data_IF_122171186682
#
_entry.id   IF_122171186682
#
_cell.length_a   1.000
_cell.length_b   1.000
_cell.length_c   1.000
_cell.angle_alpha   90.00
_cell.angle_beta   90.00
_cell.angle_gamma   90.00
#
_symmetry.space_group_name_H-M   'P 1'
#
loop_
_entity.id
_entity.type
_entity.pdbx_description
1 polymer ?
#
# COMPACT_ATOMS: atom_id res chain seq x y z
N UNK A 1 -28.46 -25.01 0.37
CA UNK A 1 -28.35 -24.43 1.86
C UNK A 1 -27.89 -23.28 1.76
N UNK A 2 -28.28 -21.78 1.60
CA UNK A 2 -27.31 -21.02 1.59
C UNK A 2 -27.02 -20.67 2.88
N UNK A 3 -25.37 -20.66 3.09
CA UNK A 3 -25.22 -20.03 4.81
C UNK A 3 -25.10 -18.78 4.63
N UNK A 4 -25.75 -18.01 5.43
CA UNK A 4 -26.07 -16.63 6.41
C UNK A 4 -24.68 -16.25 6.30
N UNK A 5 -24.10 -15.12 5.63
CA UNK A 5 -23.28 -14.27 6.13
C UNK A 5 -23.59 -13.49 7.48
N UNK A 6 -22.27 -13.66 8.10
CA UNK A 6 -22.56 -13.53 9.71
C UNK A 6 -23.13 -11.84 9.81
N UNK A 7 -23.90 -11.80 9.88
CA UNK A 7 -24.45 -9.95 10.01
C UNK A 7 -24.17 -9.78 11.60
N UNK A 8 -23.26 -9.03 11.57
CA UNK A 8 -23.12 -8.54 13.54
C UNK A 8 -24.11 -7.34 14.09
N UNK A 9 -25.36 -7.13 13.77
CA UNK A 9 -26.12 -6.04 13.87
C UNK A 9 -25.84 -4.86 14.23
N UNK A 10 -26.01 -4.01 13.53
CA UNK A 10 -25.70 -2.39 14.11
C UNK A 10 -26.53 -2.39 15.62
N UNK A 11 -25.88 -1.51 16.35
CA UNK A 11 -26.78 -1.71 17.82
C UNK A 11 -27.09 -0.41 17.79
N UNK A 12 -28.10 -0.75 17.53
CA UNK A 12 -29.41 0.48 17.36
C UNK A 12 -30.07 0.27 18.79
N UNK A 13 -29.09 1.53 19.55
CA UNK A 13 -29.77 1.45 21.09
C UNK A 13 -28.76 2.67 21.32
N UNK A 14 -30.08 3.91 21.90
CA UNK A 14 -29.40 5.13 22.22
C UNK A 14 -29.37 4.88 23.93
N UNK A 15 -28.24 3.75 24.32
CA UNK A 15 -27.61 4.14 25.57
C UNK A 15 -26.15 4.46 24.93
N UNK A 16 -25.88 5.65 26.25
CA UNK A 16 -24.22 6.16 26.02
C UNK A 16 -23.75 5.08 26.23
N UNK A 17 -22.17 5.03 25.56
CA UNK A 17 -21.34 3.61 25.19
C UNK A 17 -21.11 3.68 26.42
N UNK A 18 -20.99 2.68 27.17
CA UNK A 18 -20.33 1.77 28.68
C UNK A 18 -19.27 2.35 28.20
N UNK A 19 -18.29 2.67 29.77
CA UNK A 19 -17.07 3.28 29.88
C UNK A 19 -15.91 2.67 29.26
N UNK A 20 -16.10 1.43 29.26
CA UNK A 20 -14.98 0.41 28.36
C UNK A 20 -15.40 0.77 26.90
N UNK A 21 -16.34 1.13 26.18
CA UNK A 21 -16.40 0.88 24.94
C UNK A 21 -15.44 2.51 24.36
N UNK A 22 -16.07 3.43 25.47
CA UNK A 22 -15.13 5.00 25.15
C UNK A 22 -13.72 4.45 25.05
N UNK A 23 -12.67 3.43 26.13
CA UNK A 23 -11.65 3.60 26.33
C UNK A 23 -10.98 3.02 25.12
N UNK A 24 -11.91 1.75 24.22
CA UNK A 24 -11.19 1.10 23.24
C UNK A 24 -11.50 2.23 22.19
N UNK A 25 -12.11 2.79 21.94
CA UNK A 25 -12.18 3.64 21.01
C UNK A 25 -10.89 4.84 21.15
N UNK A 26 -10.62 5.68 22.65
CA UNK A 26 -9.98 6.35 22.65
C UNK A 26 -8.35 5.87 22.36
N UNK A 27 -8.04 4.21 22.57
CA UNK A 27 -7.03 3.66 22.28
C UNK A 27 -6.46 3.42 21.23
N UNK A 28 -7.66 3.14 19.84
CA UNK A 28 -7.58 3.12 18.12
C UNK A 28 -7.19 4.70 18.01
N UNK A 29 -7.97 5.50 18.49
CA UNK A 29 -7.87 6.77 18.45
C UNK A 29 -6.27 7.81 18.17
N UNK A 30 -5.47 7.04 19.25
CA UNK A 30 -4.48 7.27 19.77
C UNK A 30 -3.79 6.66 18.92
N UNK A 31 -3.85 5.21 18.75
CA UNK A 31 -2.56 4.50 17.72
C UNK A 31 -2.83 5.59 16.32
N UNK A 32 -4.11 6.03 16.17
CA UNK A 32 -3.72 6.53 14.66
C UNK A 32 -3.70 8.26 14.75
N UNK A 33 -3.72 8.79 15.75
CA UNK A 33 -3.09 9.96 15.97
C UNK A 33 -1.40 9.55 15.70
N UNK A 34 -1.14 8.81 16.96
CA UNK A 34 0.50 8.61 16.55
C UNK A 34 1.28 8.16 15.34
N UNK A 35 0.38 7.30 14.44
CA UNK A 35 0.92 7.16 13.35
C UNK A 35 0.62 8.18 11.99
N UNK A 36 -0.21 9.20 12.65
CA UNK A 36 -0.24 10.25 11.73
C UNK A 36 0.57 11.43 12.07
N UNK A 37 0.99 11.53 13.23
CA UNK A 37 2.62 12.71 13.75
C UNK A 37 3.42 11.87 13.38
N UNK A 38 3.68 10.72 13.22
CA UNK A 38 5.00 9.77 12.46
C UNK A 38 5.12 10.15 10.88
N UNK A 39 4.06 10.96 10.22
CA UNK A 39 3.74 10.60 9.28
C UNK A 39 3.64 12.39 8.44
N UNK A 40 3.77 13.29 9.55
CA UNK A 40 3.92 14.71 9.65
C UNK A 40 2.18 14.70 8.70
N UNK A 41 1.27 14.41 9.43
CA UNK A 41 0.23 14.77 8.68
C UNK A 41 -0.42 16.08 9.76
N UNK A 42 -0.66 17.27 8.72
CA UNK A 42 -0.70 18.68 9.26
C UNK A 42 -2.35 18.54 10.21
N UNK A 43 -2.28 19.14 11.30
CA UNK A 43 -3.43 19.70 12.21
C UNK A 43 -4.64 19.75 12.00
N UNK A 44 -4.51 20.49 10.57
CA UNK A 44 -6.17 20.97 9.70
C UNK A 44 -6.21 20.00 8.25
N UNK A 45 -5.41 19.34 8.03
CA UNK A 45 -5.14 18.26 6.81
C UNK A 45 -6.71 17.95 6.47
N UNK A 46 -6.54 17.68 5.03
CA UNK A 46 -8.14 17.30 4.12
C UNK A 46 -7.55 15.65 3.68
N UNK A 47 -8.52 15.10 4.85
CA UNK A 47 -8.30 13.39 4.43
C UNK A 47 -9.64 12.72 3.91
N UNK A 48 -8.79 12.13 2.78
CA UNK A 48 -10.11 11.38 2.00
C UNK A 48 -9.62 9.84 2.72
N UNK A 49 -10.69 9.37 3.85
CA UNK A 49 -10.31 7.85 3.71
C UNK A 49 -10.99 6.74 2.85
N UNK A 50 -10.17 5.93 2.79
CA UNK A 50 -10.58 4.85 1.73
C UNK A 50 -11.39 4.04 2.64
N UNK A 51 -12.20 3.99 2.29
CA UNK A 51 -13.01 2.60 3.86
C UNK A 51 -13.41 1.53 2.23
N UNK A 52 -13.92 0.52 2.99
CA UNK A 52 -14.33 -0.36 2.37
C UNK A 52 -15.14 -1.22 3.18
N UNK A 53 -15.57 -0.87 4.07
CA UNK A 53 -16.40 -1.36 5.09
C UNK A 53 -15.77 -2.88 6.08
N UNK A 54 -14.97 -3.30 5.91
CA UNK A 54 -14.28 -3.91 6.49
C UNK A 54 -13.41 -3.76 7.67
N UNK A 55 -13.49 -4.49 8.82
CA UNK A 55 -12.40 -4.05 9.84
C UNK A 55 -11.21 -2.84 10.03
N UNK A 56 -10.43 -3.24 9.56
CA UNK A 56 -9.09 -2.33 9.55
C UNK A 56 -9.75 -0.90 8.55
N UNK A 57 -10.57 -0.66 7.58
CA UNK A 57 -11.25 0.31 7.30
C UNK A 57 -12.05 1.46 8.02
N UNK A 58 -13.06 0.72 8.56
CA UNK A 58 -13.91 1.12 9.42
C UNK A 58 -13.11 1.76 10.96
N UNK A 59 -12.19 1.06 11.31
CA UNK A 59 -10.90 1.44 12.34
C UNK A 59 -10.76 2.55 12.11
N UNK A 60 -10.32 3.23 11.20
CA UNK A 60 -9.53 3.98 10.55
C UNK A 60 -10.65 5.73 10.77
N UNK A 61 -11.46 5.16 9.98
CA UNK A 61 -12.95 5.64 9.91
C UNK A 61 -13.31 6.21 11.49
N UNK A 62 -13.53 5.19 12.44
CA UNK A 62 -14.04 5.97 13.83
C UNK A 62 -13.15 6.41 14.17
N UNK A 63 -11.69 6.06 14.31
CA UNK A 63 -10.47 6.75 14.53
C UNK A 63 -10.38 8.60 13.92
N UNK A 64 -10.31 8.33 13.14
CA UNK A 64 -10.03 9.96 12.45
C UNK A 64 -11.63 10.64 12.67
N UNK A 65 -12.94 10.35 13.10
CA UNK A 65 -14.01 10.85 13.43
C UNK A 65 -13.83 11.45 15.20
N UNK A 66 -13.30 10.37 15.90
CA UNK A 66 -13.46 10.53 17.29
C UNK A 66 -12.04 11.47 17.76
N UNK A 67 -11.28 11.72 16.42
CA UNK A 67 -10.20 12.35 16.87
C UNK A 67 -10.57 14.07 16.49
N UNK A 68 -11.15 14.23 15.41
CA UNK A 68 -12.70 15.60 15.17
C UNK A 68 -13.23 15.91 15.96
N UNK A 69 -14.14 14.66 16.49
CA UNK A 69 -15.47 15.24 17.68
C UNK A 69 -14.37 15.39 18.81
N UNK A 70 -13.64 15.00 19.08
CA UNK A 70 -12.74 15.69 20.67
C UNK A 70 -11.57 16.53 20.53
N UNK A 71 -11.82 17.22 19.58
CA UNK A 71 -10.97 18.38 19.06
C UNK A 71 -9.62 17.89 19.42
N UNK A 72 -9.25 16.80 19.22
CA UNK A 72 -7.33 16.40 18.88
C UNK A 72 -6.91 16.83 17.75
N UNK A 73 -7.86 17.26 16.80
CA UNK A 73 -7.57 17.28 15.39
C UNK A 73 -8.03 18.04 14.40
N UNK A 74 -7.96 18.91 14.12
CA UNK A 74 -9.08 19.58 12.86
C UNK A 74 -8.97 19.03 11.88
N UNK A 75 -9.03 18.04 11.34
CA UNK A 75 -8.94 17.28 10.14
C UNK A 75 -10.23 17.63 9.39
N UNK A 76 -10.41 17.52 8.06
CA UNK A 76 -11.60 17.40 6.66
C UNK A 76 -11.90 16.36 6.29
N UNK A 77 -12.41 15.68 6.60
CA UNK A 77 -12.60 14.29 6.87
C UNK A 77 -13.81 14.04 5.71
N UNK A 78 -12.93 13.24 4.68
CA UNK A 78 -14.11 12.50 3.37
C UNK A 78 -14.13 10.79 3.21
N UNK A 79 -15.17 10.49 3.40
CA UNK A 79 -15.29 9.14 2.92
C UNK A 79 -15.15 8.47 2.01
N UNK A 80 -14.18 8.05 1.32
CA UNK A 80 -14.58 7.35 -0.22
C UNK A 80 -14.57 5.69 0.04
N UNK A 81 -15.40 5.56 -0.99
CA UNK A 81 -16.21 4.18 -0.72
C UNK A 81 -15.89 3.45 -2.72
N UNK A 82 -15.03 2.56 -3.07
CA UNK A 82 -15.18 2.07 -4.17
C UNK A 82 -16.04 0.63 -4.23
N UNK A 83 -17.35 0.57 -5.05
CA UNK A 83 -17.83 -0.93 -5.05
C UNK A 83 -17.24 -1.22 -6.47
N UNK A 84 -16.75 -2.50 -6.43
CA UNK A 84 -15.97 -3.01 -7.27
C UNK A 84 -17.09 -4.05 -8.43
N UNK A 85 -18.05 -4.07 -7.89
CA UNK A 85 -19.16 -4.64 -8.69
C UNK A 85 -18.79 -6.03 -9.05
N UNK A 86 -17.94 -6.54 -7.85
CA UNK A 86 -17.86 -8.25 -8.61
C UNK A 86 -18.82 -9.29 -7.59
N UNK A 87 -19.55 -8.87 -6.45
CA UNK A 87 -20.69 -9.62 -5.89
C UNK A 87 -21.74 -8.94 -6.14
N UNK A 88 -23.13 -9.76 -5.85
CA UNK A 88 -24.30 -9.23 -6.12
C UNK A 88 -24.36 -8.33 -5.00
N UNK A 89 -24.08 -8.55 -3.67
CA UNK A 89 -23.98 -7.66 -2.44
C UNK A 89 -23.27 -6.56 -1.97
N UNK A 90 -22.27 -6.61 -3.24
CA UNK A 90 -21.71 -5.19 -3.28
C UNK A 90 -22.29 -4.32 -2.90
N UNK A 91 -23.77 -3.85 -3.36
CA UNK A 91 -24.26 -2.62 -2.73
C UNK A 91 -24.90 -2.91 -0.98
N UNK A 92 -25.16 -4.28 -0.76
CA UNK A 92 -24.61 -3.78 1.13
C UNK A 92 -23.77 -3.10 1.04
N UNK A 93 -22.52 -3.38 0.95
CA UNK A 93 -21.26 -2.71 1.76
C UNK A 93 -21.22 -0.97 1.04
N UNK A 94 -21.52 -0.73 0.38
CA UNK A 94 -21.80 0.38 -0.38
C UNK A 94 -22.69 1.50 0.95
N UNK A 95 -24.08 0.66 0.98
CA UNK A 95 -24.85 1.15 2.21
C UNK A 95 -24.49 1.06 3.74
N UNK A 96 -24.05 0.19 3.82
CA UNK A 96 -23.57 0.08 5.19
C UNK A 96 -22.37 1.25 5.53
N UNK A 97 -21.19 1.36 4.92
CA UNK A 97 -20.35 2.33 4.63
C UNK A 97 -21.02 3.87 4.64
N UNK A 98 -22.26 4.14 3.45
CA UNK A 98 -22.96 5.59 3.72
C UNK A 98 -23.76 5.41 5.27
N UNK A 99 -23.94 4.62 5.66
CA UNK A 99 -25.00 4.56 6.32
C UNK A 99 -23.99 5.24 7.94
N UNK A 100 -22.78 4.04 8.20
CA UNK A 100 -21.70 4.61 8.63
C UNK A 100 -21.53 5.67 8.81
N UNK A 101 -21.22 6.50 7.88
CA UNK A 101 -20.61 7.69 7.63
C UNK A 101 -21.32 8.73 7.75
N UNK A 102 -22.84 8.29 7.79
CA UNK A 102 -24.13 9.52 7.64
C UNK A 102 -23.83 9.58 9.35
N UNK A 103 -24.18 8.13 10.47
CA UNK A 103 -23.67 8.14 12.15
C UNK A 103 -22.71 9.49 12.57
N UNK A 104 -21.60 9.13 11.51
CA UNK A 104 -20.74 9.90 12.42
C UNK A 104 -20.18 11.47 11.58
N UNK A 105 -21.52 11.58 10.88
CA UNK A 105 -21.68 13.10 10.46
C UNK A 105 -20.71 13.69 9.22
N UNK A 106 -19.73 12.42 8.18
CA UNK A 106 -18.93 12.61 7.61
C UNK A 106 -19.47 12.97 6.25
N UNK A 107 -19.05 13.19 5.27
CA UNK A 107 -19.21 13.52 3.55
C UNK A 107 -18.19 11.98 3.10
N UNK A 108 -19.28 11.59 2.12
CA UNK A 108 -19.10 10.43 1.72
C UNK A 108 -19.60 10.44 -0.03
N UNK A 109 -18.25 9.90 -0.96
CA UNK A 109 -18.08 9.42 -2.00
C UNK A 109 -18.08 8.16 -2.18
N UNK A 110 -18.96 8.30 -3.50
CA UNK A 110 -19.60 6.43 -3.64
C UNK A 110 -18.57 6.71 -5.67
N UNK A 111 -18.09 5.23 -5.73
CA UNK A 111 -17.70 5.00 -7.02
C UNK A 111 -18.45 3.42 -7.36
N UNK A 112 -18.98 3.31 -8.35
CA UNK A 112 -19.20 1.97 -8.57
C UNK A 112 -18.61 2.06 -9.86
N UNK A 113 -17.59 0.32 -10.12
CA UNK A 113 -17.21 0.45 -11.14
C UNK A 113 -17.10 -1.15 -11.39
N UNK A 114 -17.26 -1.84 -12.71
CA UNK A 114 -16.99 -3.05 -13.49
C UNK A 114 -15.43 -3.52 -13.66
N UNK A 115 -15.26 -3.72 -12.23
CA UNK A 115 -13.70 -4.16 -12.34
C UNK A 115 -13.40 -5.33 -13.16
N UNK A 116 -14.56 -6.44 -13.76
CA UNK A 116 -14.35 -7.66 -14.19
C UNK A 116 -14.33 -6.72 -15.69
N UNK A 117 -14.91 -5.67 -16.21
CA UNK A 117 -14.83 -5.52 -17.78
C UNK A 117 -13.65 -4.73 -17.76
N UNK A 118 -13.09 -4.04 -16.53
CA UNK A 118 -11.73 -2.89 -16.62
C UNK A 118 -10.92 -4.21 -16.97
N UNK A 119 -10.65 -4.82 -16.21
CA UNK A 119 -9.91 -6.20 -16.19
C UNK A 119 -9.68 -7.02 -17.55
N UNK A 120 -10.52 -6.90 -18.29
CA UNK A 120 -10.92 -7.46 -19.61
C UNK A 120 -9.81 -6.81 -20.91
N UNK A 121 -10.80 -5.38 -20.86
CA UNK A 121 -10.32 -4.00 -21.25
C UNK A 121 -8.75 -3.81 -21.49
N UNK A 122 -8.02 -4.03 -20.19
CA UNK A 122 -7.02 -3.27 -20.01
C UNK A 122 -6.10 -4.97 -19.78
N UNK A 123 -6.27 -6.19 -20.19
CA UNK A 123 -5.02 -7.31 -20.00
C UNK A 123 -4.44 -7.85 -18.59
N UNK A 124 -5.37 -7.30 -17.61
CA UNK A 124 -4.79 -7.35 -16.09
C UNK A 124 -5.34 -8.26 -15.33
N UNK A 125 -4.85 -8.71 -14.37
CA UNK A 125 -5.99 -9.50 -12.93
C UNK A 125 -7.02 -8.67 -12.55
N UNK A 126 -8.17 -9.30 -11.97
CA UNK A 126 -8.95 -8.39 -11.63
C UNK A 126 -8.18 -8.21 -10.26
N UNK A 127 -7.52 -8.21 -9.47
CA UNK A 127 -6.73 -7.98 -8.64
C UNK A 127 -6.31 -6.50 -8.94
N UNK A 128 -5.27 -6.47 -9.88
CA UNK A 128 -4.64 -5.36 -10.37
C UNK A 128 -5.43 -4.44 -11.17
N UNK A 129 -6.46 -4.69 -11.58
CA UNK A 129 -7.67 -3.80 -12.28
C UNK A 129 -8.02 -3.46 -11.14
N UNK A 130 -9.08 -3.56 -9.86
CA UNK A 130 -9.32 -3.82 -8.77
C UNK A 130 -8.59 -1.95 -8.31
N UNK A 131 -7.58 -2.65 -7.78
CA UNK A 131 -6.26 -1.51 -7.36
C UNK A 131 -6.08 -0.94 -8.18
N UNK A 132 -5.97 -0.52 -9.03
CA UNK A 132 -5.54 0.59 -10.16
C UNK A 132 -6.82 1.65 -10.31
N UNK A 133 -7.95 0.87 -10.33
CA UNK A 133 -9.72 1.45 -10.39
C UNK A 133 -9.62 2.58 -8.75
N UNK A 134 -9.46 1.52 -8.20
CA UNK A 134 -9.36 2.26 -6.61
C UNK A 134 -8.39 3.69 -6.83
N UNK A 135 -7.03 3.96 -7.05
CA UNK A 135 -6.44 4.56 -7.08
C UNK A 135 -6.71 5.66 -7.48
N UNK A 136 -7.03 5.95 -9.23
CA UNK A 136 -7.40 6.47 -9.73
C UNK A 136 -9.24 7.17 -9.54
N UNK A 137 -10.19 6.46 -8.72
CA UNK A 137 -11.28 7.25 -7.99
C UNK A 137 -10.92 8.40 -7.25
N UNK A 138 -9.60 7.59 -5.65
CA UNK A 138 -9.35 8.35 -4.88
C UNK A 138 -8.43 9.51 -5.18
N UNK A 139 -7.67 9.54 -6.09
CA UNK A 139 -6.88 10.45 -6.96
C UNK A 139 -7.76 11.58 -7.80
N UNK A 140 -8.63 11.26 -8.11
CA UNK A 140 -9.90 11.94 -8.87
C UNK A 140 -10.60 12.74 -7.74
N UNK A 141 -10.92 12.31 -6.30
CA UNK A 141 -11.86 13.31 -5.38
C UNK A 141 -10.41 13.94 -4.61
N UNK A 142 -9.49 13.88 -4.69
CA UNK A 142 -8.46 14.24 -4.19
C UNK A 142 -8.25 16.11 -4.60
N UNK A 143 -8.15 17.00 -3.72
CA UNK A 143 -7.56 18.00 -4.23
C UNK A 143 -6.34 18.35 -4.16
N UNK A 144 -5.19 18.70 -4.58
CA UNK A 144 -4.20 18.99 -4.91
C UNK A 144 -3.12 18.82 -3.44
N UNK A 145 -3.81 19.88 -2.32
CA UNK A 145 -3.43 19.57 -0.47
C UNK A 145 -4.15 18.86 -0.03
N UNK A 146 -5.01 17.99 -0.11
CA UNK A 146 -5.70 16.61 0.80
C UNK A 146 -4.68 15.52 0.27
N UNK A 147 -4.61 14.40 1.47
CA UNK A 147 -4.02 13.23 1.61
C UNK A 147 -5.64 11.85 1.50
N UNK A 148 -4.84 11.43 0.69
CA UNK A 148 -5.75 9.57 0.77
C UNK A 148 -4.68 8.81 2.09
N UNK A 149 -6.38 8.84 3.66
CA UNK A 149 -5.91 7.59 4.08
C UNK A 149 -6.31 6.42 3.97
N UNK A 150 -5.29 5.25 4.07
CA UNK A 150 -5.65 4.35 3.68
C UNK A 150 -5.36 3.15 4.85
N UNK A 151 -6.50 2.20 5.17
CA UNK A 151 -5.57 1.01 6.42
C UNK A 151 -5.44 0.20 6.48
N UNK A 152 -4.11 0.11 5.48
CA UNK A 152 -3.08 -1.15 5.63
C UNK A 152 -2.60 -1.41 7.29
N UNK A 153 -1.94 -2.54 7.47
CA UNK A 153 -1.56 -2.78 9.20
C UNK A 153 -0.63 -3.28 8.64
N UNK A 154 -0.03 -3.66 9.71
CA UNK A 154 1.67 -4.27 10.25
C UNK A 154 1.90 -6.27 9.10
N UNK A 155 0.46 -6.57 9.30
CA UNK A 155 -0.18 -7.72 8.85
C UNK A 155 0.37 -7.42 7.40
N UNK A 156 -0.65 -6.37 6.42
CA UNK A 156 -0.48 -6.56 5.16
C UNK A 156 1.00 -6.16 4.61
N UNK A 157 1.71 -5.33 5.68
CA UNK A 157 3.01 -5.14 5.82
C UNK A 157 3.98 -6.35 5.63
N UNK A 158 3.76 -7.33 6.48
CA UNK A 158 4.38 -8.40 6.45
C UNK A 158 4.14 -9.41 5.29
N UNK A 159 2.28 -9.18 5.12
CA UNK A 159 2.28 -10.45 3.89
C UNK A 159 3.16 -9.93 2.79
N UNK A 160 3.03 -8.41 2.13
CA UNK A 160 3.94 -7.98 1.16
C UNK A 160 5.82 -7.95 1.21
N UNK A 161 6.36 -8.43 2.69
CA UNK A 161 7.29 -8.66 2.53
C UNK A 161 7.60 -9.84 2.02
N UNK A 162 6.68 -10.82 2.67
CA UNK A 162 6.98 -12.49 2.32
C UNK A 162 6.71 -12.45 1.10
N UNK A 163 5.69 -11.93 -0.13
CA UNK A 163 5.20 -12.43 -1.04
C UNK A 163 5.90 -11.40 -2.11
N UNK A 164 7.07 -11.02 -1.51
CA UNK A 164 8.03 -10.34 -2.25
C UNK A 164 9.21 -11.14 -2.43
N UNK A 165 9.46 -11.52 -1.14
CA UNK A 165 10.77 -12.95 -0.87
C UNK A 165 10.38 -13.91 -1.96
N UNK A 166 9.08 -14.18 -1.49
CA UNK A 166 8.97 -15.57 -2.31
C UNK A 166 9.01 -15.24 -4.26
N UNK A 167 9.19 -14.34 -4.45
CA UNK A 167 8.70 -14.12 -6.05
C UNK A 167 10.35 -13.89 -6.38
N UNK A 168 11.81 -13.78 -5.15
CA UNK A 168 12.87 -13.64 -5.20
C UNK A 168 13.66 -12.10 -5.75
N UNK A 169 12.73 -11.56 -5.10
CA UNK A 169 12.85 -9.82 -4.71
C UNK A 169 14.17 -9.58 -4.02
N UNK A 170 14.75 -8.67 -4.88
CA UNK A 170 16.05 -8.07 -3.90
C UNK A 170 15.56 -7.37 -2.98
N UNK A 171 16.51 -5.98 -2.28
CA UNK A 171 16.09 -5.38 -0.89
C UNK A 171 15.70 -4.70 -1.08
N UNK A 172 14.47 -4.00 -2.37
CA UNK A 172 13.66 -3.33 -3.22
C UNK A 172 12.76 -3.65 -2.67
N UNK A 173 12.57 -5.14 -2.68
CA UNK A 173 10.78 -6.04 -2.47
C UNK A 173 10.96 -6.12 -1.44
N UNK A 174 11.94 -6.26 -0.08
CA UNK A 174 11.36 -6.77 1.29
C UNK A 174 11.25 -5.29 2.26
N UNK A 175 11.72 -3.67 1.32
CA UNK A 175 11.01 -2.56 1.78
C UNK A 175 9.34 -2.56 2.29
N UNK A 176 8.69 -3.54 1.56
CA UNK A 176 6.76 -3.79 2.75
C UNK A 176 6.30 -2.41 1.72
N UNK A 177 5.37 -2.58 2.79
CA UNK A 177 4.46 -1.10 1.97
C UNK A 177 5.28 -0.13 2.91
N UNK A 178 5.25 0.92 1.97
CA UNK A 178 5.95 2.16 2.26
C UNK A 178 4.55 2.95 3.19
N UNK A 179 4.72 3.78 4.38
CA UNK A 179 3.81 4.35 5.62
C UNK A 179 3.56 5.50 4.57
N UNK A 180 4.14 6.24 3.34
CA UNK A 180 3.98 7.45 2.55
C UNK A 180 4.38 7.15 1.38
N UNK A 181 3.60 7.59 0.51
CA UNK A 181 3.74 7.39 -0.97
C UNK A 181 2.86 8.50 -1.75
N UNK A 182 3.72 9.49 -1.91
CA UNK A 182 3.02 10.83 -2.50
C UNK A 182 1.80 11.21 -1.41
N UNK A 183 0.98 11.38 -2.11
CA UNK A 183 -0.37 12.00 -0.84
C UNK A 183 -1.04 10.66 -0.49
N UNK A 184 -0.62 9.09 -0.65
CA UNK A 184 -1.20 8.07 0.12
C UNK A 184 -0.32 8.02 1.68
N UNK A 185 -1.45 7.99 2.61
CA UNK A 185 -0.89 8.03 3.76
C UNK A 185 -1.30 6.38 4.03
N UNK A 186 -0.36 5.74 5.28
CA UNK A 186 -1.16 4.52 6.07
C UNK A 186 -0.49 4.66 7.92
N UNK A 187 -1.36 5.26 8.09
CA UNK A 187 -1.53 5.80 9.88
C UNK A 187 -1.44 4.87 10.59
N UNK A 188 -2.01 3.73 10.01
CA UNK A 188 -2.43 2.58 10.99
C UNK A 188 -1.34 1.22 10.52
N UNK A 189 -0.53 1.61 9.99
CA UNK A 189 0.75 0.75 9.62
C UNK A 189 1.32 -0.04 10.12
N UNK A 190 1.18 0.46 11.87
CA UNK A 190 2.43 -0.21 13.04
C UNK A 190 1.28 -1.06 13.44
N UNK A 191 -0.43 -0.89 13.81
CA UNK A 191 -1.22 -1.38 14.25
C UNK A 191 -1.60 -3.20 13.84
N UNK A 192 -1.45 -4.02 14.72
CA UNK A 192 -1.89 -5.31 13.91
C UNK A 192 -3.61 -5.45 13.71
N UNK A 193 -4.12 -6.25 12.63
CA UNK A 193 -5.10 -6.86 12.26
C UNK A 193 -6.58 -7.24 13.02
N UNK A 194 -5.79 -7.88 13.86
CA UNK A 194 -6.67 -8.27 15.32
C UNK A 194 -6.84 -7.30 16.13
N UNK A 195 -5.95 -6.24 16.59
CA UNK A 195 -5.98 -5.93 17.73
C UNK A 195 -6.70 -4.36 17.16
N UNK A 196 -7.47 -4.07 15.97
CA UNK A 196 -8.25 -3.14 15.57
C UNK A 196 -9.34 -3.86 15.90
N UNK A 197 -9.33 -5.22 15.40
CA UNK A 197 -10.78 -6.42 15.60
C UNK A 197 -11.24 -6.18 17.11
N UNK A 198 -10.37 -6.04 17.88
CA UNK A 198 -10.21 -6.65 19.20
C UNK A 198 -11.19 -5.19 19.55
N UNK A 199 -10.62 -3.88 19.24
CA UNK A 199 -10.77 -2.65 19.82
C UNK A 199 -12.29 -2.21 19.16
N UNK A 200 -12.45 -2.81 18.27
CA UNK A 200 -13.77 -2.78 17.38
C UNK A 200 -15.01 -3.21 18.06
N UNK A 201 -14.76 -4.20 18.42
CA UNK A 201 -15.34 -5.29 19.11
C UNK A 201 -15.67 -4.74 20.63
N UNK A 202 -14.72 -4.61 21.14
CA UNK A 202 -15.08 -3.90 22.82
C UNK A 202 -15.75 -2.26 22.53
N UNK A 203 -15.66 -1.82 21.68
CA UNK A 203 -16.35 -0.21 21.59
C UNK A 203 -17.58 -0.62 20.67
N UNK A 204 -18.23 -1.91 20.14
CA UNK A 204 -19.30 -2.59 19.93
C UNK A 204 -19.71 -1.85 18.82
N UNK A 205 -18.58 -1.77 17.51
CA UNK A 205 -18.29 -1.27 15.99
C UNK A 205 -18.47 -1.91 15.24
N UNK A 206 -19.88 -1.50 14.22
CA UNK A 206 -19.83 -3.02 13.70
C UNK A 206 -18.94 -3.16 12.48
N UNK A 207 -18.91 -4.19 11.79
CA UNK A 207 -18.02 -3.85 10.67
C UNK A 207 -18.34 -5.07 9.82
N UNK A 208 -17.86 -5.21 7.93
CA UNK A 208 -18.36 -6.20 7.31
C UNK A 208 -16.93 -7.05 6.80
N UNK A 209 -17.69 -8.64 6.83
CA UNK A 209 -16.11 -9.94 6.60
C UNK A 209 -17.12 -9.93 5.05
N UNK A 210 -15.51 -9.92 4.51
CA UNK A 210 -16.05 -10.33 3.00
C UNK A 210 -15.07 -11.86 3.35
N UNK A 211 -15.76 -12.96 2.78
CA UNK A 211 -15.47 -14.33 2.54
C UNK A 211 -14.48 -14.68 1.76
N UNK A 212 -14.29 -13.71 0.71
CA UNK A 212 -13.26 -13.69 -0.40
C UNK A 212 -12.06 -13.62 0.07
N UNK A 213 -11.81 -12.48 1.32
CA UNK A 213 -10.38 -12.72 2.17
C UNK A 213 -9.89 -13.98 2.10
N UNK A 214 -10.47 -14.95 2.38
CA UNK A 214 -10.06 -16.55 2.83
C UNK A 214 -9.70 -17.33 2.20
N UNK A 215 -10.06 -16.85 0.40
CA UNK A 215 -10.29 -17.96 -0.45
C UNK A 215 -8.83 -18.31 -0.93
N UNK A 216 -8.19 -19.71 -0.52
CA UNK A 216 -6.75 -19.73 -0.44
C UNK A 216 -6.42 -20.19 -2.23
N UNK A 217 -7.24 -20.09 -2.69
CA UNK A 217 -6.80 -19.78 -4.66
C UNK A 217 -5.72 -18.62 -4.66
N UNK A 218 -5.72 -17.49 -3.88
CA UNK A 218 -5.01 -16.11 -4.06
C UNK A 218 -3.78 -16.74 -3.15
N UNK A 219 -2.52 -16.48 -3.51
CA UNK A 219 -1.46 -16.92 -3.21
C UNK A 219 -1.37 -15.72 -1.74
N UNK A 220 -2.03 -14.48 -1.81
CA UNK A 220 -1.83 -13.20 -0.77
C UNK A 220 -2.96 -13.92 0.52
N UNK A 221 -4.04 -14.65 0.26
CA UNK A 221 -4.79 -15.21 1.09
C UNK A 221 -4.17 -16.86 1.99
N UNK A 222 -3.28 -17.35 0.76
CA UNK A 222 -2.71 -18.36 1.67
C UNK A 222 -1.55 -17.94 2.47
N UNK A 223 -0.46 -16.97 2.08
CA UNK A 223 0.45 -16.51 3.35
C UNK A 223 -0.16 -15.93 3.88
N UNK A 224 -1.24 -14.98 4.33
CA UNK A 224 -1.65 -14.54 5.46
C UNK A 224 -2.25 -15.53 6.56
N UNK A 225 -3.26 -17.04 5.53
CA UNK A 225 -3.39 -17.93 6.89
C UNK A 225 -2.89 -18.95 7.18
N UNK A 226 -2.07 -19.06 6.23
CA UNK A 226 -0.31 -19.65 6.57
C UNK A 226 1.02 -19.92 6.93
N UNK A 227 1.25 -19.29 6.53
CA UNK A 227 2.74 -18.62 6.71
C UNK A 227 2.87 -17.39 7.60
N UNK A 228 2.09 -16.77 7.73
CA UNK A 228 2.08 -16.01 8.61
C UNK A 228 1.65 -16.42 9.79
N UNK A 229 0.50 -17.39 10.15
CA UNK A 229 -0.23 -18.19 11.43
C UNK A 229 0.89 -18.99 11.21
N UNK A 230 2.11 -19.74 10.56
CA UNK A 230 3.20 -20.18 11.31
C UNK A 230 4.05 -19.42 11.83
N UNK A 231 4.41 -18.43 11.23
CA UNK A 231 6.15 -17.82 11.72
C UNK A 231 5.39 -16.98 13.30
N UNK A 232 3.89 -16.69 13.52
CA UNK A 232 3.59 -16.40 14.74
C UNK A 232 3.55 -17.61 15.56
N UNK A 233 3.38 -18.46 15.46
CA UNK A 233 3.74 -19.96 16.36
C UNK A 233 4.77 -20.05 16.54
N UNK A 234 5.46 -20.16 15.66
CA UNK A 234 7.12 -20.34 15.86
C UNK A 234 7.88 -19.29 16.53
N UNK A 235 7.24 -18.06 16.47
CA UNK A 235 7.87 -16.97 16.90
C UNK A 235 6.80 -16.24 17.09
N UNK A 236 6.22 -16.18 18.65
CA UNK A 236 5.16 -14.87 18.92
C UNK A 236 5.59 -13.54 18.00
N UNK A 237 5.26 -12.50 17.84
CA UNK A 237 5.42 -11.24 16.79
C UNK A 237 6.19 -11.40 15.78
N UNK A 238 6.29 -12.25 15.45
CA UNK A 238 7.10 -12.33 14.17
C UNK A 238 6.76 -11.36 13.02
N UNK A 239 5.19 -11.24 13.04
CA UNK A 239 4.74 -9.64 12.11
C UNK A 239 5.91 -8.25 12.15
N UNK A 240 5.64 -8.15 13.73
CA UNK A 240 5.76 -7.12 14.08
C UNK A 240 7.82 -6.82 13.82
N UNK A 241 8.21 -8.13 13.72
CA UNK A 241 9.60 -8.16 13.25
C UNK A 241 10.13 -8.28 12.06
N UNK A 242 9.09 -8.62 11.12
CA UNK A 242 9.33 -8.70 9.70
C UNK A 242 8.72 -6.97 9.08
N UNK A 243 8.39 -6.35 10.35
CA UNK A 243 7.90 -4.91 9.96
C UNK A 243 9.02 -3.93 10.43
N UNK A 244 9.68 -4.40 11.41
CA UNK A 244 11.03 -3.65 11.88
C UNK A 244 12.13 -4.34 11.01
N UNK A 245 12.24 -5.25 10.21
CA UNK A 245 13.17 -5.69 9.53
C UNK A 245 12.98 -4.49 7.85
N UNK A 246 11.69 -4.52 7.74
CA UNK A 246 11.51 -3.93 6.68
C UNK A 246 11.80 -2.52 6.72
N UNK A 247 11.48 -1.78 7.67
CA UNK A 247 11.57 -0.12 7.84
C UNK A 247 13.43 -0.06 7.99
N UNK A 248 14.24 -1.10 8.66
CA UNK A 248 15.63 -0.96 8.17
C UNK A 248 16.03 -1.15 7.07
N UNK A 249 15.33 -2.33 6.77
CA UNK A 249 16.00 -2.24 4.71
C UNK A 249 15.07 -0.65 4.45
N UNK A 250 14.08 -0.21 4.29
CA UNK A 250 13.95 0.93 3.75
C UNK A 250 14.98 1.97 3.63
N UNK A 251 15.45 2.17 4.90
CA UNK A 251 16.22 2.94 5.35
C UNK A 251 17.55 2.79 4.33
N UNK A 252 18.25 2.03 4.87
CA UNK A 252 19.52 1.12 3.91
C UNK A 252 18.96 1.31 2.71
N UNK A 253 18.19 1.04 2.03
CA UNK A 253 17.77 1.35 0.29
C UNK A 253 17.16 2.63 0.14
N UNK A 254 17.26 3.57 0.60
CA UNK A 254 16.93 5.06 0.27
C UNK A 254 18.23 5.66 0.71
N UNK A 255 19.44 5.33 1.48
CA UNK A 255 20.94 5.54 0.83
C UNK A 255 21.32 5.37 -0.19
N UNK A 256 20.99 4.12 -0.30
CA UNK A 256 21.83 3.25 -2.00
C UNK A 256 21.33 4.39 -3.21
N UNK A 257 20.10 4.49 -2.92
CA UNK A 257 19.02 5.00 -4.08
C UNK A 257 19.55 6.80 -4.19
N UNK A 258 19.81 7.42 -3.07
CA UNK A 258 20.75 8.36 -2.95
C UNK A 258 22.13 8.55 -3.52
N UNK A 259 22.65 7.69 -3.63
CA UNK A 259 23.46 7.46 -3.56
C UNK A 259 23.96 7.18 -5.36
N UNK A 260 23.15 6.41 -6.14
CA UNK A 260 23.29 5.53 -6.98
C UNK A 260 22.44 7.20 -7.91
N UNK A 261 21.73 7.94 -7.55
CA UNK A 261 21.07 9.13 -8.20
C UNK A 261 22.23 10.57 -8.07
N UNK A 262 23.53 10.73 -7.21
CA UNK A 262 24.49 11.46 -7.03
C UNK A 262 25.61 10.65 -8.38
N UNK A 263 25.40 9.49 -8.06
CA UNK A 263 26.44 8.78 -9.31
C UNK A 263 25.78 8.97 -11.03
N UNK A 264 24.62 8.81 -10.60
CA UNK A 264 23.87 8.71 -12.00
C UNK A 264 24.25 10.26 -12.61
N UNK A 265 24.04 11.39 -11.77
CA UNK A 265 24.50 12.93 -12.27
C UNK A 265 25.95 12.85 -12.88
N UNK A 266 26.97 12.21 -11.76
CA UNK A 266 28.24 12.22 -12.17
C UNK A 266 28.59 11.74 -13.44
N UNK A 267 27.96 10.73 -13.65
CA UNK A 267 28.19 9.56 -15.07
C UNK A 267 27.32 10.33 -16.76
N UNK A 268 26.87 11.21 -16.04
CA UNK A 268 25.71 11.44 -17.43
C UNK A 268 25.91 12.67 -18.47
N UNK A 269 26.57 12.12 -19.53
CA UNK A 269 27.07 12.82 -21.02
C UNK A 269 26.74 13.52 -21.19
N UNK A 270 26.95 15.01 -22.39
CA UNK A 270 26.32 15.58 -22.70
C UNK A 270 25.18 15.47 -23.35
N UNK A 271 25.37 14.02 -24.45
CA UNK A 271 24.01 13.70 -25.00
C UNK A 271 23.80 12.98 -24.63
N UNK A 272 23.16 12.79 -23.46
CA UNK A 272 22.07 12.31 -22.94
C UNK A 272 22.41 10.85 -22.54
N UNK A 273 23.87 9.85 -22.59
CA UNK A 273 24.33 8.46 -22.12
C UNK A 273 24.77 8.80 -20.64
N UNK A 274 25.13 7.42 -20.17
CA UNK A 274 25.72 7.26 -18.70
C UNK A 274 27.23 6.40 -19.41
N UNK A 275 28.35 7.26 -18.88
CA UNK A 275 29.84 6.81 -18.88
C UNK A 275 29.91 5.94 -17.91
N UNK A 276 30.11 4.36 -18.77
CA UNK A 276 30.40 3.42 -17.76
C UNK A 276 31.82 2.80 -17.64
N UNK A 277 33.30 3.45 -18.16
CA UNK A 277 34.55 3.22 -18.01
C UNK A 277 35.21 3.17 -16.68
N UNK A 278 34.20 3.66 -15.87
CA UNK A 278 34.61 3.03 -14.12
C UNK A 278 33.65 2.60 -13.76
N UNK A 279 32.58 1.49 -13.72
CA UNK A 279 31.50 1.52 -13.18
C UNK A 279 31.63 0.90 -11.67
N UNK A 280 30.21 1.84 -11.16
CA UNK A 280 30.61 1.71 -9.83
C UNK A 280 30.38 0.45 -9.10
N UNK A 281 30.27 -0.17 -7.76
CA UNK A 281 30.16 -1.61 -7.37
C UNK A 281 28.75 -1.72 -7.71
N UNK A 282 28.56 -3.04 -8.44
CA UNK A 282 27.51 -3.63 -8.85
C UNK A 282 25.91 -2.84 -8.24
N UNK A 283 25.85 -3.02 -6.97
CA UNK A 283 24.73 -2.90 -5.95
C UNK A 283 24.30 -1.38 -6.04
N UNK A 284 25.28 -0.57 -6.47
CA UNK A 284 25.22 1.13 -7.28
C UNK A 284 24.85 1.14 -8.77
N UNK A 285 25.70 0.19 -9.61
CA UNK A 285 25.79 0.03 -10.93
C UNK A 285 24.06 -0.41 -11.15
N UNK A 286 23.77 -1.48 -10.49
CA UNK A 286 22.35 -1.75 -10.92
C UNK A 286 21.34 -0.78 -10.59
N UNK A 287 21.56 0.54 -9.72
CA UNK A 287 20.39 1.56 -9.38
C UNK A 287 20.63 2.48 -10.24
N UNK A 288 21.45 2.68 -10.53
CA UNK A 288 22.40 3.84 -11.54
C UNK A 288 21.23 3.27 -12.93
N UNK A 289 21.24 2.10 -13.11
CA UNK A 289 20.86 1.71 -14.59
C UNK A 289 19.26 1.92 -14.27
N UNK A 290 18.88 1.62 -13.37
CA UNK A 290 17.37 1.73 -13.13
C UNK A 290 16.53 3.19 -13.14
N UNK A 291 17.56 3.72 -12.54
CA UNK A 291 17.42 5.06 -12.39
C UNK A 291 17.07 5.91 -14.04
N UNK A 292 18.39 5.45 -14.68
CA UNK A 292 18.54 6.05 -16.40
C UNK A 292 17.36 5.54 -17.18
N UNK A 293 16.86 4.22 -16.71
CA UNK A 293 15.75 3.44 -17.49
C UNK A 293 14.70 4.00 -17.38
N UNK A 294 14.22 4.07 -16.26
CA UNK A 294 12.48 4.58 -15.63
C UNK A 294 12.01 3.80 -15.40
N UNK A 295 10.43 3.86 -15.33
CA UNK A 295 9.57 3.34 -15.48
C UNK A 295 8.73 2.90 -16.70
N UNK A 296 8.64 1.52 -16.65
CA UNK A 296 8.91 0.60 -16.13
C UNK A 296 10.12 -0.17 -15.72
N UNK A 297 10.20 -0.66 -14.81
CA UNK A 297 11.75 -1.01 -14.13
C UNK A 297 11.97 -1.96 -14.97
N UNK A 298 13.31 -2.76 -15.66
CA UNK A 298 13.66 -3.84 -16.36
C UNK A 298 13.29 -5.13 -15.61
N UNK A 299 13.10 -5.85 -16.03
CA UNK A 299 13.92 -7.38 -15.10
C UNK A 299 15.44 -7.05 -14.59
N UNK A 300 15.66 -8.14 -13.98
CA UNK A 300 16.94 -7.92 -13.40
C UNK A 300 17.32 -8.57 -13.94
N UNK A 301 16.89 -9.97 -14.94
CA UNK A 301 18.23 -10.27 -16.20
C UNK A 301 18.70 -9.28 -16.80
N UNK A 302 17.98 -8.62 -16.93
CA UNK A 302 18.22 -7.52 -18.39
C UNK A 302 18.79 -6.11 -17.54
N UNK A 303 19.04 -6.19 -16.15
CA UNK A 303 19.88 -5.15 -15.89
C UNK A 303 21.25 -6.14 -15.42
N UNK A 304 21.44 -7.06 -15.54
CA UNK A 304 22.94 -8.05 -15.07
C UNK A 304 23.04 -7.99 -16.66
N UNK A 305 22.53 -8.34 -17.79
CA UNK A 305 23.19 -8.63 -18.89
C UNK A 305 23.76 -6.76 -19.68
N UNK A 306 23.06 -5.75 -19.08
CA UNK A 306 23.47 -4.68 -19.75
C UNK A 306 24.67 -3.98 -18.60
N UNK A 307 24.76 -4.79 -17.36
CA UNK A 307 26.60 -4.99 -16.69
C UNK A 307 27.34 -4.87 -17.30
N UNK A 308 27.11 -5.95 -17.60
CA UNK A 308 27.86 -7.42 -18.10
C UNK A 308 28.59 -6.15 -19.61
N UNK A 309 27.86 -6.23 -20.44
CA UNK A 309 27.92 -5.58 -21.65
C UNK A 309 28.72 -4.64 -21.57
N UNK A 310 28.15 -3.32 -20.43
CA UNK A 310 28.76 -2.46 -20.25
C UNK A 310 29.78 -2.42 -20.14
N UNK A 311 30.61 -3.38 -18.72
CA UNK A 311 31.86 -3.09 -18.46
C UNK A 311 32.67 -4.02 -19.50
N UNK A 312 32.10 -4.64 -20.24
CA UNK A 312 33.51 -5.65 -21.37
C UNK A 312 33.56 -4.38 -22.64
N UNK A 313 33.01 -3.32 -22.35
CA UNK A 313 33.05 -2.17 -23.56
C UNK A 313 33.34 -2.74 -24.76
N UNK A 314 32.23 -3.93 -24.82
CA UNK A 314 31.93 -4.30 -26.34
C UNK A 314 30.72 -3.45 -27.29
N UNK A 315 31.72 -2.67 -28.44
CA UNK A 315 30.58 -1.88 -28.79
C UNK A 315 29.30 -2.13 -29.87
N UNK A 316 28.64 -1.52 -30.22
CA UNK A 316 27.32 -2.07 -30.78
C UNK A 316 25.94 -3.05 -30.12
N UNK A 317 26.52 -3.46 -29.32
CA UNK A 317 25.07 -4.46 -28.59
C UNK A 317 23.90 -3.43 -27.70
N UNK A 318 22.76 -4.09 -28.12
CA UNK A 318 21.54 -2.96 -28.26
C UNK A 318 21.04 -4.59 -27.80
N UNK A 319 20.08 -4.45 -26.05
CA UNK A 319 19.90 -4.84 -25.46
C UNK A 319 17.97 -4.50 -25.28
N UNK A 320 16.61 -5.06 -25.24
CA UNK A 320 15.99 -4.96 -25.49
C UNK A 320 15.56 -4.67 -23.55
N UNK A 321 15.09 -3.30 -23.03
CA UNK A 321 14.59 -3.14 -21.51
C UNK A 321 13.04 -3.32 -21.42
N UNK A 322 12.16 -3.83 -22.44
CA UNK A 322 10.72 -3.91 -22.28
C UNK A 322 10.28 -2.62 -22.30
N UNK A 323 8.87 -2.33 -22.55
CA UNK A 323 7.73 -1.54 -22.69
C UNK A 323 8.34 -0.47 -24.22
N UNK A 324 8.74 -0.81 -24.93
CA UNK A 324 9.62 -0.64 -26.34
C UNK A 324 10.88 0.19 -25.71
N UNK A 325 11.57 0.23 -25.10
CA UNK A 325 13.17 1.14 -24.35
C UNK A 325 14.15 0.22 -24.52
N UNK A 326 15.23 0.66 -25.69
CA UNK A 326 16.39 -0.67 -26.08
C UNK A 326 17.41 0.30 -25.47
N UNK A 327 18.63 -0.45 -24.55
CA UNK A 327 19.89 -0.16 -24.07
C UNK A 327 20.63 0.11 -25.61
N UNK A 328 21.39 0.98 -26.02
CA UNK A 328 22.67 0.41 -26.59
C UNK A 328 24.23 0.61 -25.74
N UNK A 329 24.56 0.18 -26.21
CA UNK A 329 26.30 0.57 -25.56
C UNK A 329 27.53 0.36 -26.81
N UNK A 330 28.15 1.86 -26.54
CA UNK A 330 29.07 2.11 -27.81
C UNK A 330 30.46 2.65 -26.53
N UNK A 331 31.40 1.77 -27.16
CA UNK A 331 32.37 1.81 -26.27
C UNK A 331 32.12 1.78 -24.52
N UNK A 332 32.20 2.73 -23.87
CA UNK A 332 31.74 2.27 -22.23
C UNK A 332 30.19 3.56 -22.22
N UNK A 333 29.90 4.24 -23.44
CA UNK A 333 28.73 4.73 -23.14
C UNK A 333 27.09 4.12 -22.89
N UNK A 334 26.70 3.91 -22.09
CA UNK A 334 25.52 3.21 -22.29
C UNK A 334 24.14 4.50 -22.69
N UNK A 335 23.11 4.50 -23.93
CA UNK A 335 22.24 5.74 -24.23
C UNK A 335 21.51 4.50 -24.64
N UNK A 336 20.21 5.22 -23.76
CA UNK A 336 18.74 4.47 -23.51
C UNK A 336 17.69 5.36 -24.66
N UNK A 337 16.90 4.73 -25.43
CA UNK A 337 16.04 5.11 -26.21
C UNK A 337 15.11 4.46 -26.08
#
# INVERSE_FOLDING_TARGET
>A
MAEQGTHKPLAGGSNPPSATNSTALRELAAALDAGASDLDIADDASLILAVSGGPDSVALMHAAAHLVETDARHWRLTVAHLDHGLRPDSAHDATFVADAAAVLSLAYELRLTDVRALARTEGRSIEDAGREARYRFLEALTPQDALIATAHTADDAAETVLLNLLRGSGLSGVRGIPARRGRIVRPLLTMRRHELRDLLDVAGIAYRLDPSNDDPAYLRNRVRGQLVALLEELRPGAVRRIGRFSRLASEDEMLLDELAAAELLRRGTSDGGVDWRDPPRAAIGRRVLRLAIGDPAPSAERIEALLEVAASGSGGVRIELGGGRVASVKGHVIRIT
#
